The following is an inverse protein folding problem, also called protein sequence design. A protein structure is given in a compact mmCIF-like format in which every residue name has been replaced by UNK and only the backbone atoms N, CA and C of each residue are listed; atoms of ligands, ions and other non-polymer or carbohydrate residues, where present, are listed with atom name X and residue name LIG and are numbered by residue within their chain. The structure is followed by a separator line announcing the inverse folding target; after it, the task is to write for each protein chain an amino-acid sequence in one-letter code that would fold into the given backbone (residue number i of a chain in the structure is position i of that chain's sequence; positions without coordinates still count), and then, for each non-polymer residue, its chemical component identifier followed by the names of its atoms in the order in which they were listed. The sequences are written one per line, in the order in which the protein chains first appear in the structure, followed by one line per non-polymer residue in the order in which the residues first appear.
data_IF_817361095829
#
_entry.id   IF_817361095829
#
_cell.length_a   1.000
_cell.length_b   1.000
_cell.length_c   1.000
_cell.angle_alpha   90.00
_cell.angle_beta   90.00
_cell.angle_gamma   90.00
#
_symmetry.space_group_name_H-M   'P 1'
#
loop_
_entity.id
_entity.type
_entity.pdbx_description
1 polymer ?
#
# COMPACT_ATOMS: atom_id res chain seq x y z
N UNK A 1 -21.71 -6.18 8.78
CA UNK A 1 -21.60 -7.42 7.57
C UNK A 1 -23.03 -7.23 6.94
N UNK A 2 -24.16 -8.08 7.83
CA UNK A 2 -25.61 -8.94 7.64
C UNK A 2 -25.95 -7.23 6.92
N UNK A 3 -25.99 -5.94 7.38
CA UNK A 3 -26.61 -4.41 7.02
C UNK A 3 -26.16 -4.23 5.60
N UNK A 4 -25.08 -4.74 4.98
CA UNK A 4 -24.49 -4.40 3.78
C UNK A 4 -24.67 -4.89 2.65
N UNK A 5 -24.85 -6.75 3.48
CA UNK A 5 -25.65 -7.66 2.24
C UNK A 5 -26.76 -7.37 2.00
N UNK A 6 -27.56 -7.09 2.61
CA UNK A 6 -29.36 -6.87 2.47
C UNK A 6 -29.04 -5.32 1.18
N UNK A 7 -28.20 -4.58 1.77
CA UNK A 7 -29.07 -3.35 0.83
C UNK A 7 -28.20 -3.74 -0.68
N UNK A 8 -27.59 -4.83 -0.45
CA UNK A 8 -26.42 -4.91 -2.34
C UNK A 8 -27.81 -5.68 -2.74
N UNK A 9 -27.99 -6.69 -2.14
CA UNK A 9 -28.76 -7.67 -2.69
C UNK A 9 -30.16 -6.82 -3.12
N UNK A 10 -30.72 -6.15 -2.31
CA UNK A 10 -31.83 -4.84 -2.73
C UNK A 10 -31.72 -4.26 -4.17
N UNK A 11 -30.58 -4.02 -4.11
CA UNK A 11 -30.12 -3.03 -5.28
C UNK A 11 -29.86 -3.95 -6.23
N UNK A 12 -29.11 -5.34 -6.65
CA UNK A 12 -29.09 -5.92 -7.71
C UNK A 12 -30.54 -6.90 -8.12
N UNK A 13 -31.65 -6.56 -7.16
CA UNK A 13 -33.00 -7.11 -7.71
C UNK A 13 -33.75 -6.14 -8.58
N UNK A 14 -33.41 -4.58 -7.74
CA UNK A 14 -33.69 -4.10 -8.31
C UNK A 14 -33.25 -3.56 -9.84
N UNK A 15 -32.26 -3.73 -10.14
CA UNK A 15 -31.14 -3.84 -11.36
C UNK A 15 -31.75 -4.57 -12.05
N UNK A 16 -31.84 -5.99 -11.36
CA UNK A 16 -32.38 -7.13 -12.37
C UNK A 16 -33.94 -6.88 -12.81
N UNK A 17 -34.42 -6.40 -12.15
CA UNK A 17 -36.05 -5.93 -12.57
C UNK A 17 -36.07 -5.03 -13.05
N UNK A 18 -35.26 -3.88 -13.69
CA UNK A 18 -35.15 -2.93 -14.80
C UNK A 18 -34.58 -3.37 -15.93
N UNK A 19 -33.61 -4.45 -16.21
CA UNK A 19 -33.21 -4.79 -17.38
C UNK A 19 -34.45 -5.71 -17.71
N UNK A 20 -35.03 -6.82 -17.11
CA UNK A 20 -36.29 -7.47 -17.62
C UNK A 20 -36.96 -6.26 -18.41
N UNK A 21 -37.31 -5.06 -17.65
CA UNK A 21 -38.86 -4.62 -17.72
C UNK A 21 -38.30 -3.96 -19.47
N UNK A 22 -37.40 -3.59 -19.31
CA UNK A 22 -36.50 -3.32 -20.38
C UNK A 22 -36.29 -3.90 -21.61
N UNK A 23 -37.15 -5.17 -21.23
CA UNK A 23 -36.81 -6.22 -22.32
C UNK A 23 -35.28 -6.39 -23.39
N UNK A 24 -34.25 -6.12 -22.22
CA UNK A 24 -32.88 -5.63 -23.31
C UNK A 24 -31.89 -7.02 -22.47
N UNK A 25 -32.87 -7.62 -22.05
CA UNK A 25 -31.63 -8.74 -20.95
C UNK A 25 -30.78 -9.20 -22.15
N UNK A 26 -31.52 -10.26 -23.74
CA UNK A 26 -30.13 -10.47 -24.25
C UNK A 26 -29.39 -9.28 -25.26
N UNK A 27 -29.73 -7.75 -25.10
CA UNK A 27 -28.82 -7.16 -25.89
C UNK A 27 -27.51 -6.71 -24.39
N UNK A 28 -28.05 -6.25 -23.19
CA UNK A 28 -27.00 -6.11 -22.31
C UNK A 28 -25.82 -7.78 -22.50
N UNK A 29 -26.57 -8.33 -21.85
CA UNK A 29 -25.70 -9.92 -22.16
C UNK A 29 -24.82 -10.47 -23.35
N UNK A 30 -25.06 -9.92 -24.59
CA UNK A 30 -24.43 -9.72 -25.55
C UNK A 30 -23.20 -8.73 -25.72
N UNK A 31 -23.57 -7.47 -24.92
CA UNK A 31 -22.61 -6.28 -25.12
C UNK A 31 -20.97 -6.68 -23.96
N UNK A 32 -21.84 -7.37 -22.83
CA UNK A 32 -21.35 -7.68 -21.41
C UNK A 32 -19.99 -8.73 -22.12
N UNK A 33 -20.89 -10.05 -23.01
CA UNK A 33 -20.04 -10.85 -23.43
C UNK A 33 -18.92 -10.29 -24.23
N UNK A 34 -19.08 -9.58 -24.69
CA UNK A 34 -18.25 -8.31 -26.45
C UNK A 34 -16.54 -8.15 -25.10
N UNK A 35 -17.33 -7.54 -24.24
CA UNK A 35 -16.14 -6.52 -23.78
C UNK A 35 -15.32 -7.46 -23.23
N UNK A 36 -13.99 -7.33 -23.44
CA UNK A 36 -12.69 -7.97 -23.14
C UNK A 36 -12.10 -7.75 -21.88
N UNK A 37 -12.07 -6.51 -21.53
CA UNK A 37 -11.49 -5.93 -20.24
C UNK A 37 -12.28 -5.73 -19.35
N UNK A 38 -11.77 -6.24 -17.87
CA UNK A 38 -12.85 -6.17 -16.92
C UNK A 38 -13.12 -4.96 -16.53
N UNK A 39 -12.12 -3.96 -16.96
CA UNK A 39 -12.75 -2.10 -16.53
C UNK A 39 -14.04 -2.10 -17.21
N UNK A 40 -14.00 -2.01 -18.73
CA UNK A 40 -14.71 -1.98 -19.25
C UNK A 40 -16.19 -2.37 -19.02
N UNK A 41 -16.19 -3.72 -18.63
CA UNK A 41 -17.26 -4.71 -17.89
C UNK A 41 -18.15 -3.39 -16.77
N UNK A 42 -16.94 -3.18 -15.55
CA UNK A 42 -17.04 -2.60 -14.49
C UNK A 42 -17.87 -1.12 -15.11
N UNK A 43 -17.18 -0.84 -15.97
CA UNK A 43 -18.13 0.97 -16.48
C UNK A 43 -19.53 0.62 -16.94
N UNK A 44 -19.51 -0.70 -17.96
CA UNK A 44 -21.01 -0.99 -18.54
C UNK A 44 -21.70 -1.06 -17.46
N UNK A 45 -21.55 -1.65 -16.21
CA UNK A 45 -22.34 -1.88 -14.70
C UNK A 45 -22.79 -0.94 -14.06
N UNK A 46 -21.89 0.16 -14.34
CA UNK A 46 -21.76 0.73 -13.66
C UNK A 46 -22.60 2.53 -14.34
N UNK A 47 -22.65 2.38 -15.46
CA UNK A 47 -23.67 3.32 -16.34
C UNK A 47 -25.06 2.60 -16.50
N UNK A 48 -25.40 1.21 -16.50
CA UNK A 48 -26.86 0.77 -16.32
C UNK A 48 -27.40 0.91 -14.46
N UNK A 49 -26.19 1.06 -13.66
CA UNK A 49 -26.95 1.05 -12.19
C UNK A 49 -27.02 3.39 -12.33
N UNK A 50 -26.89 3.75 -13.17
CA UNK A 50 -27.09 5.26 -13.15
C UNK A 50 -28.56 5.57 -14.03
N UNK A 51 -28.46 4.54 -15.16
CA UNK A 51 -29.56 4.68 -15.90
C UNK A 51 -31.05 4.11 -14.82
N UNK A 52 -30.89 3.16 -14.58
CA UNK A 52 -31.68 2.41 -13.72
C UNK A 52 -31.48 3.57 -11.94
N UNK A 53 -31.49 4.55 -12.16
CA UNK A 53 -31.98 5.64 -10.77
C UNK A 53 -31.20 5.13 -9.56
N UNK A 54 -30.12 3.94 -9.47
CA UNK A 54 -29.75 2.91 -8.18
C UNK A 54 -28.78 3.46 -7.58
N UNK A 55 -27.96 4.15 -8.42
CA UNK A 55 -26.49 5.31 -8.33
C UNK A 55 -26.80 6.88 -7.84
N UNK A 56 -26.92 7.30 -6.51
CA UNK A 56 -26.92 8.70 -6.48
C UNK A 56 -25.68 9.28 -6.15
N UNK A 57 -24.78 10.61 -7.34
CA UNK A 57 -24.30 10.36 -7.55
C UNK A 57 -24.46 12.19 -7.00
N UNK A 58 -25.30 12.21 -6.36
CA UNK A 58 -25.73 13.76 -5.60
C UNK A 58 -24.97 14.38 -4.40
N UNK A 59 -24.48 12.92 -3.77
CA UNK A 59 -23.41 13.06 -2.70
C UNK A 59 -22.44 13.57 -3.64
N UNK A 60 -21.62 14.54 -4.02
CA UNK A 60 -20.40 14.62 -4.02
C UNK A 60 -19.33 14.60 -3.37
N UNK A 61 -18.35 13.51 -3.72
CA UNK A 61 -17.42 13.11 -3.32
C UNK A 61 -16.77 14.37 -2.67
N UNK A 62 -16.64 14.80 -1.73
CA UNK A 62 -16.01 16.07 -1.12
C UNK A 62 -14.73 16.27 -1.42
N UNK A 63 -13.88 15.99 -2.47
CA UNK A 63 -12.69 15.37 -3.22
C UNK A 63 -12.06 16.70 -2.22
N UNK A 64 -10.77 16.16 -1.53
CA UNK A 64 -9.86 16.93 -0.59
C UNK A 64 -8.72 17.14 -1.16
N UNK A 65 -8.91 18.38 -1.46
CA UNK A 65 -7.17 18.49 -1.92
C UNK A 65 -6.32 18.94 -1.20
N UNK A 66 -4.91 18.91 -1.97
CA UNK A 66 -3.75 18.75 -1.15
C UNK A 66 -3.68 20.14 -0.45
N UNK A 67 -3.04 20.34 0.85
CA UNK A 67 -3.01 21.84 1.66
C UNK A 67 -1.93 21.88 2.68
N UNK A 68 -0.93 22.68 2.19
CA UNK A 68 0.25 22.80 3.17
C UNK A 68 -0.14 23.13 5.03
N UNK A 69 -1.73 23.75 4.82
CA UNK A 69 -1.90 24.12 6.29
C UNK A 69 -2.29 22.61 6.62
N UNK A 70 -3.06 21.54 6.19
CA UNK A 70 -3.53 20.35 6.80
C UNK A 70 -2.32 19.29 7.05
N UNK A 71 -1.30 19.71 5.89
CA UNK A 71 -0.29 18.81 6.13
C UNK A 71 0.53 19.14 7.09
N UNK A 72 0.49 20.36 7.53
CA UNK A 72 1.11 21.06 8.99
C UNK A 72 0.62 20.73 10.37
N UNK A 73 -0.67 20.53 10.21
CA UNK A 73 -1.75 20.22 11.38
C UNK A 73 -1.56 18.81 11.68
N UNK A 74 -1.91 18.09 10.50
CA UNK A 74 -1.53 16.34 10.88
C UNK A 74 0.21 16.27 11.10
N UNK A 75 1.10 17.04 10.91
CA UNK A 75 2.21 16.66 11.36
C UNK A 75 2.39 17.48 12.64
N UNK A 76 2.04 18.33 13.06
CA UNK A 76 1.99 18.34 14.94
C UNK A 76 1.36 17.51 15.70
N UNK A 77 0.17 16.98 15.54
CA UNK A 77 -0.52 15.81 15.99
C UNK A 77 0.34 14.84 15.79
N UNK A 78 1.20 14.33 14.98
CA UNK A 78 2.00 13.47 14.89
C UNK A 78 3.20 13.52 15.67
N UNK A 79 3.60 14.28 15.76
CA UNK A 79 4.68 15.20 16.84
C UNK A 79 4.47 15.14 18.49
N UNK A 80 3.32 15.16 18.46
CA UNK A 80 2.52 15.31 19.92
C UNK A 80 2.53 13.49 20.36
N UNK A 81 1.65 12.68 19.51
CA UNK A 81 1.75 11.14 19.66
C UNK A 81 2.99 10.26 19.19
N UNK A 82 4.12 10.62 19.09
CA UNK A 82 4.68 10.16 18.79
C UNK A 82 5.87 10.99 20.24
N UNK A 83 5.90 11.64 20.98
CA UNK A 83 6.33 12.09 22.07
C UNK A 83 5.06 11.03 23.06
N UNK A 84 4.29 10.85 22.90
CA UNK A 84 3.70 10.04 23.73
C UNK A 84 3.96 8.34 23.23
N UNK A 85 5.14 7.94 22.89
CA UNK A 85 5.19 6.73 22.36
C UNK A 85 4.01 6.06 21.66
N UNK A 86 3.23 6.57 21.12
CA UNK A 86 2.31 6.02 20.50
C UNK A 86 2.48 6.08 19.02
N UNK A 87 3.90 5.15 18.63
CA UNK A 87 4.35 5.08 17.13
C UNK A 87 3.37 4.89 16.14
N UNK A 88 2.54 3.67 16.69
CA UNK A 88 1.45 2.70 15.60
C UNK A 88 0.62 4.32 14.95
N UNK A 89 0.45 4.75 16.09
CA UNK A 89 -0.72 6.28 16.18
C UNK A 89 0.21 7.07 14.95
N UNK A 90 0.87 7.83 15.19
CA UNK A 90 2.04 9.02 15.39
C UNK A 90 2.43 8.63 13.50
N UNK A 91 2.87 6.93 13.47
CA UNK A 91 3.03 6.94 11.81
C UNK A 91 1.78 7.33 10.65
N UNK A 92 0.57 6.53 11.23
CA UNK A 92 -0.23 6.49 10.35
C UNK A 92 -1.16 8.48 10.20
N UNK A 93 -0.88 9.20 11.71
CA UNK A 93 -0.87 10.73 11.14
C UNK A 93 0.33 11.32 10.62
N UNK A 94 1.27 10.84 10.65
CA UNK A 94 2.53 11.02 9.34
C UNK A 94 2.07 10.62 7.99
N UNK A 95 1.54 9.76 7.87
CA UNK A 95 1.27 9.54 6.94
C UNK A 95 -0.15 10.13 6.41
N UNK A 96 -1.22 10.94 6.90
CA UNK A 96 -1.90 11.69 6.16
C UNK A 96 -0.61 13.00 6.10
N UNK A 97 -0.14 13.32 6.98
CA UNK A 97 0.64 14.58 6.59
C UNK A 97 1.30 14.73 5.43
N UNK A 98 2.32 13.57 4.87
CA UNK A 98 2.17 13.24 4.11
C UNK A 98 1.70 13.34 2.79
N UNK A 99 -0.06 12.69 3.10
CA UNK A 99 -1.00 12.73 1.96
C UNK A 99 -1.43 14.24 1.50
N UNK A 100 -1.76 14.93 2.68
CA UNK A 100 -2.35 16.26 2.31
C UNK A 100 -1.53 17.34 1.95
N UNK A 101 0.27 16.40 2.34
CA UNK A 101 1.40 17.73 1.31
C UNK A 101 0.93 17.75 0.22
N UNK A 102 1.45 19.41 -0.32
CA UNK A 102 1.58 19.73 -1.70
C UNK A 102 3.28 18.79 -2.53
N UNK A 103 2.67 18.94 -3.39
CA UNK A 103 3.98 18.11 -4.09
C UNK A 103 4.99 19.01 -4.60
N UNK A 104 6.40 18.71 -4.24
CA UNK A 104 7.59 19.56 -4.04
C UNK A 104 7.61 20.30 -2.77
N UNK A 105 7.01 20.46 -1.86
CA UNK A 105 6.13 21.11 -1.21
C UNK A 105 7.95 21.16 -0.23
N UNK A 106 8.19 21.84 0.93
CA UNK A 106 8.71 21.80 2.40
C UNK A 106 7.86 20.92 3.21
N UNK A 107 6.75 20.94 3.25
CA UNK A 107 6.09 20.60 3.90
C UNK A 107 6.01 18.74 3.92
N UNK A 108 6.10 18.72 2.23
CA UNK A 108 6.28 17.28 2.30
C UNK A 108 7.45 16.64 2.71
N UNK A 109 8.63 17.46 2.33
CA UNK A 109 10.02 16.50 2.88
C UNK A 109 10.02 16.78 4.42
N UNK A 110 9.18 17.38 5.08
CA UNK A 110 9.57 17.69 6.68
C UNK A 110 8.63 16.44 6.66
N UNK A 111 7.41 15.83 6.61
CA UNK A 111 6.26 15.41 7.09
C UNK A 111 7.00 13.84 6.41
N UNK A 112 7.87 13.44 5.48
CA UNK A 112 8.94 12.50 5.03
C UNK A 112 10.21 12.06 6.45
N UNK A 113 10.36 13.19 6.68
CA UNK A 113 11.55 13.55 8.09
C UNK A 113 11.02 12.88 8.87
N UNK A 114 9.50 13.01 9.88
CA UNK A 114 9.04 12.73 11.18
C UNK A 114 8.56 11.11 11.05
N UNK A 115 7.94 10.53 9.24
CA UNK A 115 7.69 9.86 9.44
C UNK A 115 9.02 8.55 9.74
N UNK A 116 10.40 8.67 9.01
CA UNK A 116 11.23 8.47 9.03
C UNK A 116 11.49 8.03 10.53
N UNK A 117 11.26 9.32 11.27
CA UNK A 117 11.66 8.86 12.72
C UNK A 117 11.21 7.86 13.63
N UNK A 118 9.70 7.68 13.01
CA UNK A 118 8.81 6.71 13.62
C UNK A 118 9.24 5.51 13.09
N UNK A 119 9.80 5.35 11.62
CA UNK A 119 9.57 3.72 11.48
C UNK A 119 11.04 3.71 11.74
N UNK A 120 11.93 4.09 11.83
CA UNK A 120 12.95 3.96 12.65
C UNK A 120 12.66 3.48 14.31
N UNK A 121 12.00 4.19 15.18
CA UNK A 121 11.79 3.36 16.49
C UNK A 121 11.10 1.68 16.18
N UNK A 122 10.21 2.44 14.91
CA UNK A 122 9.53 0.79 15.05
C UNK A 122 10.43 -0.37 14.39
N UNK A 123 11.63 -0.09 13.95
CA UNK A 123 12.89 -1.28 13.66
C UNK A 123 12.87 -1.48 12.19
N UNK A 124 11.59 -0.56 11.41
CA UNK A 124 11.40 -0.72 10.18
C UNK A 124 12.84 0.23 9.21
N UNK A 125 14.59 -0.34 9.01
CA UNK A 125 15.09 0.68 8.78
C UNK A 125 15.07 0.88 7.20
N UNK A 126 14.68 -0.07 6.49
CA UNK A 126 14.35 -0.21 5.14
C UNK A 126 13.73 0.67 4.77
N UNK A 127 12.52 0.70 5.24
CA UNK A 127 11.06 1.91 4.68
C UNK A 127 11.68 3.39 5.91
N UNK A 128 12.54 3.60 6.79
CA UNK A 128 13.15 4.84 7.14
C UNK A 128 13.99 5.39 6.45
N UNK A 129 15.25 4.48 5.39
CA UNK A 129 15.79 5.25 4.44
C UNK A 129 14.92 5.55 3.42
N UNK A 130 14.25 4.81 2.83
CA UNK A 130 13.28 5.25 1.96
C UNK A 130 12.31 6.69 2.19
N UNK A 131 12.22 6.75 3.11
CA UNK A 131 11.83 8.21 3.85
C UNK A 131 12.71 9.80 3.70
N UNK A 132 13.79 9.01 4.26
CA UNK A 132 15.32 9.38 4.35
C UNK A 132 14.92 10.23 3.06
N UNK A 133 15.47 9.22 2.09
CA UNK A 133 15.98 9.51 0.91
C UNK A 133 14.97 10.78 -0.07
N UNK A 134 13.54 10.34 -0.14
CA UNK A 134 12.49 11.00 -0.64
C UNK A 134 12.38 12.73 0.31
N UNK A 135 12.39 12.76 1.36
CA UNK A 135 13.03 13.90 2.10
C UNK A 135 13.96 15.04 1.52
N UNK A 136 15.01 14.24 1.52
CA UNK A 136 16.22 14.60 1.07
C UNK A 136 16.48 15.22 -0.31
N UNK A 137 15.92 14.46 -1.31
CA UNK A 137 15.35 14.73 -2.96
C UNK A 137 14.66 16.05 -2.86
N UNK A 138 13.45 16.04 -1.63
CA UNK A 138 12.94 17.71 -1.67
C UNK A 138 13.32 18.38 -1.32
N UNK A 139 12.67 19.34 -0.70
CA UNK A 139 12.86 21.27 -0.26
C UNK A 139 13.54 20.68 1.29
N UNK A 140 13.94 19.69 1.78
CA UNK A 140 13.93 19.62 3.13
C UNK A 140 15.56 20.60 3.49
N UNK A 141 15.02 21.07 4.59
CA UNK A 141 16.00 22.53 4.88
C UNK A 141 17.33 22.32 5.35
N UNK A 142 18.41 22.50 4.46
CA UNK A 142 19.87 22.26 4.77
C UNK A 142 20.19 22.32 6.16
N UNK A 143 20.29 23.27 7.04
CA UNK A 143 20.46 23.16 8.09
C UNK A 143 20.27 22.31 9.47
N UNK A 144 18.90 21.18 8.71
CA UNK A 144 18.66 19.96 9.35
C UNK A 144 19.21 18.61 9.13
N UNK A 145 19.40 18.34 7.72
CA UNK A 145 20.24 17.84 6.79
C UNK A 145 20.97 16.80 7.44
N UNK A 146 21.38 17.13 8.44
CA UNK A 146 22.66 16.40 9.34
C UNK A 146 21.44 15.32 10.36
N UNK A 147 20.46 15.48 11.02
CA UNK A 147 19.59 14.66 11.52
C UNK A 147 19.19 13.45 10.74
N UNK A 148 18.93 13.81 9.32
CA UNK A 148 18.79 12.74 8.59
C UNK A 148 19.58 12.09 7.92
N UNK A 149 20.58 12.60 7.71
CA UNK A 149 21.89 11.20 7.39
C UNK A 149 22.39 10.70 8.71
N UNK A 150 22.41 11.74 10.14
CA UNK A 150 22.20 10.66 11.37
C UNK A 150 21.29 9.21 11.59
N UNK A 151 20.38 9.71 11.62
CA UNK A 151 19.34 8.72 11.49
C UNK A 151 19.72 7.50 9.86
N UNK A 152 19.97 7.98 8.69
CA UNK A 152 20.25 6.59 7.99
C UNK A 152 21.42 5.97 8.11
N UNK A 153 22.62 6.67 8.32
CA UNK A 153 23.50 5.93 9.03
C UNK A 153 23.35 4.49 9.92
N UNK A 154 22.61 5.34 11.06
CA UNK A 154 22.38 4.55 12.57
C UNK A 154 21.21 2.87 11.70
N UNK A 155 20.34 3.00 10.42
CA UNK A 155 19.47 2.55 9.69
C UNK A 155 20.27 1.51 9.08
N UNK A 156 21.24 1.56 8.72
CA UNK A 156 22.33 1.16 7.77
C UNK A 156 23.42 0.46 8.99
N UNK A 157 23.33 1.16 9.44
CA UNK A 157 24.20 0.06 11.02
C UNK A 157 23.27 -1.17 11.35
N UNK A 158 21.87 -1.10 11.57
CA UNK A 158 21.12 -2.08 11.95
C UNK A 158 20.56 -3.17 10.85
N UNK A 159 20.92 -2.59 9.63
CA UNK A 159 20.60 -3.77 8.29
C UNK A 159 22.14 -4.27 8.16
N UNK A 160 23.64 -4.45 8.93
CA UNK A 160 24.84 -4.20 8.60
C UNK A 160 25.34 -3.97 7.18
N UNK A 161 25.09 -2.91 6.82
CA UNK A 161 25.35 -2.19 5.69
C UNK A 161 26.52 -0.78 6.48
N UNK A 162 27.72 -1.89 6.91
CA UNK A 162 28.89 -0.93 7.25
C UNK A 162 29.34 0.25 6.24
N UNK A 163 29.27 0.15 5.53
CA UNK A 163 30.15 0.60 4.48
C UNK A 163 29.35 2.17 4.40
N UNK A 164 27.95 1.79 3.82
CA UNK A 164 27.44 2.53 3.80
C UNK A 164 26.69 3.63 4.65
N UNK A 165 26.82 2.84 5.61
CA UNK A 165 26.75 3.50 7.18
C UNK A 165 27.17 4.60 7.25
N UNK A 166 28.57 4.32 7.28
CA UNK A 166 30.35 5.57 7.18
C UNK A 166 29.77 6.50 6.41
N UNK A 167 29.46 6.37 4.72
CA UNK A 167 29.41 7.09 4.06
C UNK A 167 28.25 8.39 4.86
N UNK A 168 26.96 7.83 5.05
CA UNK A 168 26.06 8.36 6.02
C UNK A 168 26.75 9.46 7.33
N UNK A 169 27.02 9.12 7.91
CA UNK A 169 27.86 9.58 9.16
C UNK A 169 29.24 11.01 8.52
N UNK A 170 29.34 10.49 7.85
CA UNK A 170 30.62 11.18 7.38
C UNK A 170 29.77 12.70 6.31
N UNK A 171 28.52 12.30 5.52
CA UNK A 171 27.63 13.27 4.88
C UNK A 171 27.39 14.04 6.26
N UNK A 172 26.51 13.48 7.46
CA UNK A 172 25.99 13.99 8.60
C UNK A 172 26.72 15.20 9.29
N UNK A 173 28.60 14.58 9.07
CA UNK A 173 28.72 15.80 9.59
C UNK A 173 29.68 16.51 8.66
N UNK A 174 29.02 16.69 7.40
CA UNK A 174 29.82 17.82 6.51
C UNK A 174 28.33 18.57 6.51
N UNK A 175 27.31 17.76 6.84
CA UNK A 175 25.90 19.10 6.32
C UNK A 175 25.86 19.76 8.35
N UNK A 176 26.84 19.48 9.29
CA UNK A 176 27.07 20.22 10.63
C UNK A 176 27.53 21.94 11.17
N UNK A 177 27.95 22.05 9.11
CA UNK A 177 28.73 22.58 8.68
C UNK A 177 27.22 24.15 8.47
N UNK A 178 26.39 24.13 7.81
CA UNK A 178 25.56 24.34 7.87
C UNK A 178 24.24 24.64 8.88
N UNK A 179 24.54 23.85 9.82
CA UNK A 179 23.07 23.89 11.03
C UNK A 179 23.33 24.85 11.89
N UNK A 180 22.43 25.25 12.18
CA UNK A 180 21.61 26.18 13.53
C UNK A 180 22.00 25.76 15.19
N UNK A 181 23.14 25.13 15.08
CA UNK A 181 23.50 24.31 16.45
C UNK A 181 24.29 25.32 17.29
N UNK A 182 23.48 25.56 18.56
CA UNK A 182 25.06 25.94 19.23
C UNK A 182 26.17 25.39 19.75
N UNK A 183 27.33 26.11 19.94
CA UNK A 183 28.91 25.61 19.87
C UNK A 183 28.65 24.30 21.29
N UNK A 184 28.11 24.11 22.21
CA UNK A 184 28.04 23.17 22.90
C UNK A 184 27.29 21.62 21.91
N UNK A 185 26.04 22.17 21.83
CA UNK A 185 25.64 20.69 21.04
C UNK A 185 26.26 20.55 19.73
N UNK A 186 27.20 21.35 19.02
CA UNK A 186 27.62 21.22 17.97
C UNK A 186 29.01 20.05 18.08
N UNK A 187 29.68 20.62 19.48
CA UNK A 187 30.71 19.61 20.03
C UNK A 187 29.83 18.16 20.02
N UNK A 188 29.17 17.84 20.80
CA UNK A 188 28.80 16.88 21.61
C UNK A 188 28.37 16.19 20.31
N UNK A 189 27.63 16.73 18.86
CA UNK A 189 26.84 15.72 17.99
C UNK A 189 28.34 15.54 17.02
N UNK A 190 29.55 16.33 17.15
CA UNK A 190 30.54 16.31 16.08
C UNK A 190 31.14 14.84 16.59
N UNK A 191 31.36 14.94 18.15
CA UNK A 191 31.88 13.97 18.89
C UNK A 191 31.06 12.60 18.69
N UNK A 192 29.60 12.36 18.51
CA UNK A 192 29.10 11.76 18.88
C UNK A 192 29.20 11.00 17.24
N UNK A 193 29.28 11.26 16.06
CA UNK A 193 29.45 11.14 14.89
C UNK A 193 30.49 10.64 14.38
N UNK A 194 31.46 11.33 14.99
CA UNK A 194 33.37 10.97 15.24
C UNK A 194 33.05 9.14 15.60
N UNK A 195 32.53 9.22 16.55
CA UNK A 195 32.93 7.88 17.45
C UNK A 195 32.01 6.67 16.64
N UNK A 196 30.77 6.91 16.03
CA UNK A 196 29.87 6.45 14.87
C UNK A 196 30.75 5.69 13.69
N UNK A 197 31.30 6.62 13.08
CA UNK A 197 32.29 6.59 12.23
C UNK A 197 33.31 5.40 12.32
N UNK A 198 34.16 5.62 13.29
CA UNK A 198 34.86 4.62 14.10
C UNK A 198 34.28 3.57 14.02
N UNK A 199 33.23 3.14 14.18
CA UNK A 199 32.80 2.33 15.28
C UNK A 199 32.25 1.02 13.70
N UNK A 200 32.52 2.11 12.58
CA UNK A 200 32.02 1.25 11.14
C UNK A 200 33.06 0.79 10.77
N UNK A 201 33.10 -0.22 11.03
CA UNK A 201 34.25 -1.27 10.46
C UNK A 201 33.37 -2.39 9.57
N UNK A 202 34.02 -2.33 8.32
CA UNK A 202 34.01 -3.78 6.97
C UNK A 202 33.06 -3.61 6.25
N UNK A 203 32.47 -4.69 5.18
CA UNK A 203 31.91 -4.68 3.96
C UNK A 203 30.25 -4.39 4.18
N UNK A 204 29.42 -3.83 3.02
CA UNK A 204 27.74 -4.18 2.93
C UNK A 204 28.13 -5.62 3.25
N UNK A 205 26.37 -6.34 3.59
CA UNK A 205 26.35 -7.53 3.47
C UNK A 205 24.58 -7.33 3.30
N UNK A 206 24.69 -8.15 1.99
CA UNK A 206 23.63 -8.35 1.56
C UNK A 206 22.49 -9.24 2.14
N UNK A 207 21.56 -8.86 2.61
CA UNK A 207 20.16 -9.89 3.49
C UNK A 207 19.49 -10.15 2.06
N UNK A 208 19.82 -10.94 1.36
CA UNK A 208 18.68 -11.54 0.97
C UNK A 208 17.22 -11.73 1.16
N UNK A 209 15.79 -11.03 1.46
CA UNK A 209 14.85 -10.94 1.31
C UNK A 209 14.27 -11.96 1.09
N UNK A 210 13.94 -12.96 1.73
CA UNK A 210 13.34 -14.28 0.71
C UNK A 210 11.79 -13.23 0.04
N UNK A 211 11.74 -12.71 -1.24
CA UNK A 211 10.66 -12.91 -1.83
C UNK A 211 9.63 -14.46 -1.67
N UNK A 212 8.37 -14.24 -0.82
CA UNK A 212 7.44 -15.05 -0.22
C UNK A 212 6.89 -15.28 -1.97
N UNK A 213 7.04 -16.20 -2.33
CA UNK A 213 6.12 -16.85 -3.51
C UNK A 213 4.89 -16.89 -3.80
N UNK A 214 4.05 -16.72 -4.86
CA UNK A 214 2.49 -17.42 -4.53
C UNK A 214 2.58 -19.22 -4.87
N UNK A 215 1.33 -19.18 -3.77
CA UNK A 215 1.48 -20.57 -4.11
C UNK A 215 1.19 -21.21 -5.75
N UNK A 216 1.39 -22.47 -6.24
CA UNK A 216 0.94 -22.76 -7.08
C UNK A 216 -0.16 -24.02 -6.91
N UNK A 217 -0.73 -24.06 -7.86
CA UNK A 217 -1.64 -25.19 -7.74
C UNK A 217 -1.13 -26.55 -7.90
N UNK A 218 -1.61 -27.06 -7.18
CA UNK A 218 -1.67 -28.65 -6.81
C UNK A 218 -1.96 -29.57 -8.11
N UNK A 219 -1.00 -30.33 -8.69
CA UNK A 219 -1.52 -31.36 -9.73
C UNK A 219 -1.68 -30.75 -10.73
N UNK A 220 -1.11 -29.23 -11.15
CA UNK A 220 -1.33 -28.68 -12.16
C UNK A 220 -2.82 -28.06 -12.73
N UNK A 221 -3.07 -27.32 -13.69
CA UNK A 221 -4.30 -26.77 -14.03
C UNK A 221 -5.25 -27.55 -14.79
N UNK A 222 -6.67 -27.54 -14.21
CA UNK A 222 -7.79 -28.63 -14.61
C UNK A 222 -7.87 -27.89 -16.27
N UNK A 223 -8.59 -28.24 -17.02
CA UNK A 223 -8.72 -28.07 -18.54
C UNK A 223 -10.15 -27.47 -18.89
N UNK A 224 -11.08 -27.49 -17.60
CA UNK A 224 -12.52 -27.34 -17.29
C UNK A 224 -12.17 -25.96 -16.60
N UNK A 225 -11.95 -25.85 -15.20
CA UNK A 225 -11.70 -24.59 -14.69
C UNK A 225 -10.69 -23.58 -14.60
N UNK A 226 -10.53 -22.38 -15.26
CA UNK A 226 -9.19 -21.97 -15.40
C UNK A 226 -8.46 -21.33 -13.93
N UNK A 227 -9.06 -21.10 -13.20
CA UNK A 227 -8.66 -20.88 -11.53
C UNK A 227 -8.29 -22.30 -10.50
N UNK A 228 -8.84 -23.17 -11.17
CA UNK A 228 -8.81 -24.38 -10.52
C UNK A 228 -7.58 -25.67 -10.66
N UNK A 229 -7.27 -26.56 -10.10
CA UNK A 229 -6.57 -27.83 -9.86
C UNK A 229 -7.28 -28.72 -10.47
N UNK A 230 -6.27 -29.35 -11.04
CA UNK A 230 -6.85 -31.00 -11.85
C UNK A 230 -7.45 -31.96 -10.79
N UNK A 231 -7.22 -31.53 -9.40
CA UNK A 231 -7.72 -32.40 -8.40
C UNK A 231 -9.59 -32.25 -8.46
N UNK A 232 -9.85 -30.67 -8.60
CA UNK A 232 -11.36 -30.76 -8.89
C UNK A 232 -11.90 -30.29 -10.10
N UNK A 233 -13.00 -31.12 -9.73
CA UNK A 233 -13.85 -30.99 -11.34
C UNK A 233 -15.15 -30.32 -10.87
N UNK A 234 -16.06 -30.10 -11.54
CA UNK A 234 -17.41 -29.01 -11.77
C UNK A 234 -18.56 -30.22 -12.35
N UNK A 235 -19.29 -30.70 -11.67
CA UNK A 235 -20.42 -31.29 -11.49
C UNK A 235 -22.12 -30.82 -11.08
N UNK A 236 -22.77 -31.44 -12.04
CA UNK A 236 -24.07 -30.68 -11.75
C UNK A 236 -25.35 -32.02 -11.11
N UNK A 237 -25.71 -31.67 -10.00
CA UNK A 237 -26.85 -32.54 -9.37
C UNK A 237 -27.94 -30.92 -9.20
N UNK A 238 -29.30 -31.96 -9.44
CA UNK A 238 -30.28 -31.01 -9.16
C UNK A 238 -30.86 -30.68 -7.86
N UNK A 239 -30.43 -30.86 -6.68
CA UNK A 239 -29.95 -30.53 -5.46
C UNK A 239 -28.96 -29.46 -5.08
N UNK A 240 -27.89 -29.73 -5.61
CA UNK A 240 -26.87 -28.34 -5.32
C UNK A 240 -26.49 -27.60 -6.41
N UNK A 241 -27.06 -27.89 -7.87
CA UNK A 241 -26.91 -27.34 -8.85
C UNK A 241 -25.42 -27.45 -9.40
N UNK A 242 -24.75 -26.11 -10.16
CA UNK A 242 -22.89 -26.65 -10.43
C UNK A 242 -22.32 -26.52 -9.10
N UNK A 243 -21.66 -27.61 -8.78
CA UNK A 243 -20.80 -28.18 -7.56
C UNK A 243 -19.01 -28.45 -7.51
N UNK A 244 -18.52 -27.55 -7.27
CA UNK A 244 -17.26 -28.24 -6.97
C UNK A 244 -16.83 -30.01 -6.16
N UNK A 245 -16.69 -31.03 -6.95
CA UNK A 245 -16.27 -32.34 -6.38
C UNK A 245 -14.45 -32.65 -6.41
N UNK A 246 -13.92 -33.31 -5.49
CA UNK A 246 -12.43 -34.33 -6.20
C UNK A 246 -12.70 -34.76 -7.18
N UNK A 247 -11.44 -34.89 -7.82
CA UNK A 247 -11.47 -36.18 -9.25
C UNK A 247 -10.43 -36.62 -8.72
N UNK A 248 -9.46 -36.76 -7.81
CA UNK A 248 -8.43 -37.71 -7.23
C UNK A 248 -8.49 -36.83 -5.31
N UNK A 249 -7.81 -37.97 -4.74
CA UNK A 249 -7.57 -38.03 -3.45
C UNK A 249 -6.73 -36.12 -2.99
N UNK A 250 -6.90 -35.76 -2.25
CA UNK A 250 -6.51 -34.09 -2.30
C UNK A 250 -5.68 -34.05 -0.53
N UNK A 251 -4.70 -33.89 -0.34
CA UNK A 251 -4.04 -33.74 0.75
C UNK A 251 -3.67 -32.74 1.86
N UNK A 252 -3.66 -32.81 2.94
CA UNK A 252 -3.57 -31.33 3.79
C UNK A 252 -2.40 -30.48 2.82
N UNK A 253 -2.92 -29.45 2.59
CA UNK A 253 -2.22 -28.13 1.97
C UNK A 253 -2.08 -27.96 1.26
N UNK A 254 -2.83 -29.21 -0.11
CA UNK A 254 -3.03 -28.74 -1.46
C UNK A 254 -3.52 -27.60 -2.00
N UNK A 255 -3.17 -26.90 -3.32
CA UNK A 255 -3.54 -25.32 -3.15
C UNK A 255 -4.64 -25.65 -4.57
N UNK A 256 -6.15 -25.52 -4.11
CA UNK A 256 -7.02 -26.48 -5.03
C UNK A 256 -7.23 -25.32 -6.10
N UNK A 257 -7.67 -23.84 -5.51
CA UNK A 257 -7.93 -22.80 -6.28
C UNK A 257 -7.39 -21.41 -6.08
N UNK A 258 -7.12 -20.81 -7.23
CA UNK A 258 -6.07 -19.44 -6.93
C UNK A 258 -7.05 -19.00 -8.51
N UNK A 259 -7.50 -17.68 -7.69
CA UNK A 259 -8.72 -17.19 -8.01
C UNK A 259 -8.01 -15.66 -8.21
N UNK A 260 -7.87 -14.93 -9.78
CA UNK A 260 -7.48 -12.93 -9.60
C UNK A 260 -9.18 -12.93 -9.32
N UNK A 261 -9.16 -12.14 -8.75
CA UNK A 261 -10.61 -10.97 -8.44
C UNK A 261 -10.39 -10.17 -9.73
N UNK A 262 -11.84 -10.14 -10.03
CA UNK A 262 -12.40 -9.19 -11.11
C UNK A 262 -12.32 -8.10 -10.78
N UNK A 263 -12.64 -7.54 -9.36
CA UNK A 263 -12.46 -6.04 -8.63
C UNK A 263 -11.67 -5.97 -7.36
N UNK A 264 -10.96 -5.26 -6.59
CA UNK A 264 -10.82 -5.12 -5.56
C UNK A 264 -10.17 -3.37 -4.97
N UNK A 265 -11.40 -3.23 -4.18
CA UNK A 265 -11.39 -2.28 -3.21
C UNK A 265 -10.60 -2.21 -1.45
N UNK A 266 -10.24 -1.27 -1.34
CA UNK A 266 -9.78 -1.04 -0.17
C UNK A 266 -11.05 -0.55 0.40
N UNK A 267 -11.55 -1.08 1.93
CA UNK A 267 -12.42 -0.42 2.79
C UNK A 267 -11.73 1.20 3.24
N UNK A 268 -12.60 1.95 3.89
CA UNK A 268 -11.68 3.01 4.22
C UNK A 268 -10.87 2.96 4.96
N UNK A 269 -11.42 2.34 6.11
CA UNK A 269 -10.44 2.03 7.38
C UNK A 269 -8.53 1.76 7.51
N UNK A 270 -8.60 1.18 5.54
CA UNK A 270 -7.65 0.54 5.41
C UNK A 270 -6.92 2.07 4.65
N UNK A 271 -7.38 2.66 3.98
CA UNK A 271 -6.85 3.68 3.18
C UNK A 271 -5.20 4.15 3.42
N UNK A 272 -5.20 4.11 4.85
CA UNK A 272 -4.00 4.98 4.91
C UNK A 272 -2.50 4.04 5.29
N UNK A 273 -2.70 2.53 6.01
CA UNK A 273 -2.28 1.59 5.93
C UNK A 273 -1.83 0.27 4.75
N UNK A 274 -2.82 0.80 3.75
CA UNK A 274 -2.35 -0.74 2.31
C UNK A 274 -2.61 0.01 0.98
N UNK A 275 -1.41 -0.19 0.58
CA UNK A 275 -1.15 0.27 -0.82
C UNK A 275 -2.41 0.13 -1.94
N UNK A 276 -3.22 1.04 -2.27
CA UNK A 276 -4.50 1.09 -3.38
C UNK A 276 -4.38 0.08 -4.38
N UNK A 277 -3.05 -0.28 -4.99
CA UNK A 277 -3.04 -1.16 -6.01
C UNK A 277 -2.74 -2.42 -5.83
N UNK A 278 -1.25 -2.77 -4.75
CA UNK A 278 -0.75 -3.85 -4.49
C UNK A 278 -1.82 -4.73 -3.09
N UNK A 279 -2.75 -3.71 -2.42
CA UNK A 279 -3.04 -4.32 -1.25
C UNK A 279 -2.21 -4.27 -0.09
N UNK A 280 -0.29 -4.41 -0.41
CA UNK A 280 0.23 -4.63 0.80
C UNK A 280 0.11 -3.40 1.52
N UNK A 281 0.30 -3.88 3.18
CA UNK A 281 0.38 -3.49 4.34
C UNK A 281 1.97 -2.45 4.37
N UNK A 282 1.84 -1.16 4.68
CA UNK A 282 2.99 -0.30 4.39
C UNK A 282 2.86 1.09 5.17
N UNK A 283 3.98 1.16 6.15
CA UNK A 283 3.83 2.58 6.90
C UNK A 283 4.82 3.56 6.36
N UNK A 284 5.14 3.30 4.85
CA UNK A 284 5.71 4.32 3.82
C UNK A 284 5.56 4.49 2.62
N UNK A 285 3.83 4.48 2.22
CA UNK A 285 2.74 5.25 0.99
C UNK A 285 3.56 6.06 0.62
N UNK A 286 3.63 6.07 -0.86
CA UNK A 286 3.47 7.44 -1.48
C UNK A 286 2.46 7.66 -1.62
N UNK A 287 1.91 9.06 -1.72
CA UNK A 287 0.16 9.81 -1.97
C UNK A 287 0.77 10.30 -3.40
N UNK A 288 -0.66 9.98 -3.70
CA UNK A 288 -0.97 10.76 -5.55
C UNK A 288 -0.66 12.30 -5.43
N UNK A 289 -0.19 12.75 -6.38
CA UNK A 289 0.29 14.30 -6.92
C UNK A 289 -0.84 15.36 -6.43
N UNK A 290 -2.08 15.04 -6.91
CA UNK A 290 -3.15 15.10 -6.89
C UNK A 290 -4.19 15.19 -5.93
N UNK A 291 -4.75 13.80 -5.36
CA UNK A 291 -5.67 13.71 -4.60
C UNK A 291 -4.60 13.38 -3.08
N UNK A 292 -5.69 13.13 -1.76
CA UNK A 292 -5.21 13.10 -0.78
C UNK A 292 -5.56 11.61 -0.43
N UNK A 293 -6.27 10.90 -0.66
CA UNK A 293 -7.18 9.58 -0.63
C UNK A 293 -5.85 8.26 -0.78
N UNK A 294 -5.50 8.33 -2.01
CA UNK A 294 -4.63 7.69 -3.12
C UNK A 294 -2.95 7.54 -2.10
N UNK A 295 -2.53 6.53 -1.86
CA UNK A 295 -1.35 6.32 -1.81
C UNK A 295 -1.21 4.61 -2.11
N UNK A 296 0.17 4.78 -2.29
CA UNK A 296 1.06 3.48 -3.33
C UNK A 296 2.22 3.20 -2.84
N UNK A 297 2.67 2.14 -3.38
CA UNK A 297 4.13 1.82 -2.99
C UNK A 297 4.93 2.20 -4.27
N UNK A 298 6.12 2.56 -4.07
CA UNK A 298 6.87 2.57 -4.89
C UNK A 298 7.39 2.17 -6.24
N UNK A 299 7.81 0.95 -6.13
CA UNK A 299 7.86 -0.18 -6.99
C UNK A 299 6.76 -0.75 -8.11
N UNK A 300 5.55 0.73 -7.82
CA UNK A 300 4.43 0.11 -8.79
C UNK A 300 4.60 1.04 -9.93
N UNK A 301 5.80 1.74 -10.07
CA UNK A 301 5.48 2.30 -11.79
C UNK A 301 5.75 0.98 -12.91
N UNK A 302 6.28 0.33 -12.46
CA UNK A 302 5.51 -1.16 -13.56
C UNK A 302 4.54 -1.70 -13.27
N UNK A 303 3.62 -1.61 -14.40
CA UNK A 303 2.46 -2.66 -14.33
C UNK A 303 2.28 -3.61 -14.26
N UNK A 304 3.47 -4.88 -14.08
CA UNK A 304 3.46 -6.16 -14.26
C UNK A 304 4.05 -6.79 -13.19
N UNK A 305 4.46 -6.13 -11.82
CA UNK A 305 4.61 -6.66 -10.59
C UNK A 305 3.30 -6.97 -9.96
N UNK A 306 2.00 -6.98 -10.73
CA UNK A 306 0.86 -6.41 -9.62
C UNK A 306 -0.07 -7.44 -9.17
N UNK A 307 0.10 -9.17 -9.33
CA UNK A 307 -0.88 -9.93 -8.92
C UNK A 307 -1.21 -10.92 -7.80
N UNK A 308 0.43 -10.09 -6.77
CA UNK A 308 0.42 -10.90 -5.68
C UNK A 308 -0.49 -11.10 -4.67
N UNK A 309 -1.02 -9.84 -4.72
CA UNK A 309 -2.14 -9.95 -3.28
C UNK A 309 -3.56 -10.02 -3.42
N UNK A 310 -3.94 -10.32 -4.34
CA UNK A 310 -5.48 -10.01 -4.46
C UNK A 310 -5.75 -11.25 -4.49
N UNK A 311 -5.35 -12.64 -4.75
CA UNK A 311 -6.16 -13.83 -5.20
C UNK A 311 -6.28 -14.35 -4.20
N UNK A 312 -7.47 -14.84 -4.02
CA UNK A 312 -7.90 -15.86 -2.93
C UNK A 312 -7.74 -17.31 -3.63
N UNK A 313 -7.27 -17.97 -2.02
CA UNK A 313 -7.31 -19.32 -2.50
C UNK A 313 -7.72 -20.06 -1.68
N UNK A 314 -7.94 -21.37 -1.98
CA UNK A 314 -8.58 -22.42 -0.98
C UNK A 314 -7.63 -23.24 -0.61
N UNK A 315 -7.67 -23.29 0.40
CA UNK A 315 -6.11 -24.59 0.92
C UNK A 315 -6.98 -25.44 2.24
N UNK A 316 -6.85 -26.76 1.64
CA UNK A 316 -7.50 -27.96 2.48
C UNK A 316 -6.43 -27.98 3.80
N UNK A 317 -7.62 -27.84 5.19
CA UNK A 317 -6.85 -27.69 6.52
C UNK A 317 -6.71 -29.04 7.05
#
# INVERSE_FOLDING_TARGET
MEIEGNYFDEKLKQLLNYIKDSNSVESYSKMLTSLKQDHEKVEMAYCLLLEAGLLDLSEKMKVRSKSSKESSIFRDKGNKEFQLKQDLLAVQTYSLSVAFAPANSEELALAYANRSAVTFSLGEYTTCIKDIDRALAGSYPEYLRYKLYERKGKSLKFLRMNKSANDSFQMAQTCLLSSRLDGEKLKSMSLSLSEQVKSCSGTDITIKTVENCMPCLSEGKSNTILSASSLVEIQFSKELGRHLVASADIEPGDVLVIEEPFASVLLPASYNNYCFQCKKRCHALIPCLNCVEVLRLQRVMDVRAHLWMVCVYWQCI
#
